data_IF_134337923042
#
_entry.id   IF_134337923042
#
_cell.length_a   1.000
_cell.length_b   1.000
_cell.length_c   1.000
_cell.angle_alpha   90.00
_cell.angle_beta   90.00
_cell.angle_gamma   90.00
#
_symmetry.space_group_name_H-M   'P 1'
#
loop_
_entity.id
_entity.type
_entity.pdbx_description
1 polymer ?
#
# COMPACT_ATOMS: atom_id res chain seq x y z
N UNK A 1 -15.91 -0.79 0.83
CA UNK A 1 -16.20 -1.40 2.56
C UNK A 1 -15.28 -1.33 3.53
N UNK A 2 -14.24 -1.24 2.99
CA UNK A 2 -12.79 -1.05 4.39
C UNK A 2 -12.84 0.72 4.90
N UNK A 3 -12.93 1.58 4.02
CA UNK A 3 -13.23 2.65 4.22
C UNK A 3 -14.48 3.28 4.83
N UNK A 4 -15.49 2.76 4.73
CA UNK A 4 -16.78 2.64 4.62
C UNK A 4 -16.85 2.49 6.60
N UNK A 5 -16.04 1.27 6.84
CA UNK A 5 -16.08 0.58 7.77
C UNK A 5 -15.39 1.23 9.01
N UNK A 6 -14.51 2.31 8.59
CA UNK A 6 -13.67 3.28 9.03
C UNK A 6 -14.32 4.65 9.78
N UNK A 7 -14.56 4.92 8.33
CA UNK A 7 -15.95 6.16 8.54
C UNK A 7 -16.85 6.05 9.35
N UNK A 8 -17.41 5.02 9.36
CA UNK A 8 -18.23 4.64 10.31
C UNK A 8 -17.73 4.30 11.93
N UNK A 9 -16.62 4.34 11.98
CA UNK A 9 -16.12 4.15 13.18
C UNK A 9 -15.51 6.00 13.61
N UNK A 10 -16.41 6.89 13.14
CA UNK A 10 -15.60 8.50 13.41
C UNK A 10 -14.37 8.99 12.12
N UNK A 11 -13.60 7.99 11.98
CA UNK A 11 -12.28 8.21 11.10
C UNK A 11 -12.84 9.22 10.08
N UNK A 12 -11.77 10.59 9.77
CA UNK A 12 -11.93 10.71 8.30
C UNK A 12 -10.66 10.04 7.55
N UNK A 13 -11.40 9.20 6.17
CA UNK A 13 -10.53 8.70 5.78
C UNK A 13 -9.70 9.36 4.32
N UNK A 14 -8.57 9.30 4.27
CA UNK A 14 -8.19 10.09 2.92
C UNK A 14 -7.01 8.99 2.31
N UNK A 15 -7.31 8.87 0.71
CA UNK A 15 -6.93 8.07 0.04
C UNK A 15 -6.09 8.53 -1.50
N UNK A 16 -4.96 8.44 -1.92
CA UNK A 16 -4.43 8.99 -3.16
C UNK A 16 -4.77 7.89 -4.07
N UNK A 17 -5.77 8.17 -5.14
CA UNK A 17 -6.60 7.56 -5.97
C UNK A 17 -5.20 6.49 -6.65
N UNK A 18 -4.18 6.83 -7.46
CA UNK A 18 -3.61 6.60 -7.99
C UNK A 18 -2.35 7.13 -8.31
N UNK A 19 -1.26 6.47 -7.58
CA UNK A 19 -0.07 6.77 -7.74
C UNK A 19 0.93 6.35 -8.86
N UNK A 20 2.19 7.48 -9.07
CA UNK A 20 2.73 7.78 -10.07
C UNK A 20 1.96 7.68 -11.51
N UNK A 21 0.94 8.23 -11.62
CA UNK A 21 0.45 8.94 -12.49
C UNK A 21 0.37 10.46 -13.17
N UNK A 22 0.68 11.19 -11.86
CA UNK A 22 0.99 12.32 -11.70
C UNK A 22 2.68 12.55 -12.89
N UNK A 23 2.58 13.43 -13.85
CA UNK A 23 3.98 13.71 -14.34
C UNK A 23 5.04 14.33 -13.39
N UNK A 24 4.28 14.91 -12.29
CA UNK A 24 5.41 15.36 -11.04
C UNK A 24 5.80 14.33 -10.68
N UNK A 25 5.36 13.21 -10.38
CA UNK A 25 5.96 12.18 -9.62
C UNK A 25 6.29 10.84 -9.84
N UNK A 26 7.23 10.85 -11.08
CA UNK A 26 7.59 9.61 -11.84
C UNK A 26 7.90 8.60 -11.08
N UNK A 27 7.61 7.24 -11.28
CA UNK A 27 8.07 6.55 -10.89
C UNK A 27 9.56 5.93 -11.19
N UNK A 28 10.42 5.94 -10.30
CA UNK A 28 11.71 5.97 -10.23
C UNK A 28 12.22 4.89 -8.83
N UNK A 29 13.29 4.13 -9.10
CA UNK A 29 14.26 3.33 -8.14
C UNK A 29 14.03 3.98 -6.66
N UNK A 30 13.41 3.40 -6.24
CA UNK A 30 13.08 3.18 -4.24
C UNK A 30 11.85 4.04 -4.14
N UNK A 31 11.54 4.90 -5.08
CA UNK A 31 10.15 5.45 -4.98
C UNK A 31 10.12 6.67 -4.05
N UNK A 32 10.91 7.61 -4.53
CA UNK A 32 11.31 9.00 -3.56
C UNK A 32 9.83 9.77 -3.99
N UNK A 33 9.82 10.01 -5.23
CA UNK A 33 8.50 10.76 -5.76
C UNK A 33 7.24 10.42 -5.34
N UNK A 34 7.18 8.74 -5.76
CA UNK A 34 5.47 8.62 -4.91
C UNK A 34 5.43 8.52 -3.32
N UNK A 35 6.66 9.08 -2.69
CA UNK A 35 6.74 8.96 -1.45
C UNK A 35 6.46 10.40 -1.38
N UNK A 36 7.29 11.07 -2.27
CA UNK A 36 7.08 12.74 -2.17
C UNK A 36 5.60 13.15 -2.32
N UNK A 37 5.08 12.19 -3.27
CA UNK A 37 3.24 12.58 -3.97
C UNK A 37 2.46 12.09 -2.60
N UNK A 38 2.77 11.48 -1.32
CA UNK A 38 1.75 11.00 -0.32
C UNK A 38 2.67 12.09 0.71
N UNK A 39 3.37 12.91 0.51
CA UNK A 39 3.65 13.74 2.13
C UNK A 39 3.10 15.02 1.53
N UNK A 40 3.00 15.15 0.07
CA UNK A 40 2.10 16.56 -0.44
C UNK A 40 1.10 16.12 -0.32
N UNK A 41 0.26 15.27 -0.94
CA UNK A 41 -1.31 15.08 -0.21
C UNK A 41 -1.45 15.10 1.24
N UNK A 42 -1.08 14.30 1.97
CA UNK A 42 -1.22 14.79 3.54
C UNK A 42 -0.97 16.25 3.71
N UNK A 43 -0.09 16.89 3.41
CA UNK A 43 0.41 17.99 3.73
C UNK A 43 -1.32 19.21 3.14
N UNK A 44 -1.67 18.82 1.86
CA UNK A 44 -3.07 19.22 1.64
C UNK A 44 -3.66 19.59 2.12
N UNK A 45 -4.18 17.83 2.78
CA UNK A 45 -5.73 17.54 2.72
C UNK A 45 -5.70 17.43 4.69
N UNK A 46 -4.63 17.47 5.28
CA UNK A 46 -4.44 17.82 6.74
C UNK A 46 -3.28 18.83 6.74
N UNK A 47 -3.20 20.12 7.08
CA UNK A 47 -1.84 20.79 6.92
C UNK A 47 -1.71 20.91 8.38
N UNK A 48 -0.71 20.70 9.08
CA UNK A 48 0.21 20.64 10.36
C UNK A 48 -0.78 19.96 10.91
N UNK A 49 -1.22 18.87 10.67
CA UNK A 49 -1.77 17.37 12.07
C UNK A 49 -1.10 16.23 10.96
N UNK A 50 -0.58 16.14 12.49
CA UNK A 50 -0.32 14.08 12.01
C UNK A 50 -1.73 13.38 11.48
N UNK A 51 -1.43 12.39 10.83
CA UNK A 51 -2.13 11.34 10.56
C UNK A 51 -2.01 9.64 11.17
N UNK A 52 -2.90 8.90 11.05
CA UNK A 52 -2.54 7.89 10.69
C UNK A 52 -2.54 7.16 9.73
N UNK A 53 -0.94 6.84 9.17
CA UNK A 53 -0.61 6.43 8.14
C UNK A 53 -1.56 4.66 7.86
N UNK A 54 -2.18 4.07 7.25
CA UNK A 54 -2.68 2.96 6.78
C UNK A 54 -1.98 2.49 5.62
N UNK A 55 -1.40 1.49 5.32
CA UNK A 55 -0.81 0.94 3.44
C UNK A 55 -0.65 -0.59 3.66
N UNK A 56 -1.68 -0.80 2.50
CA UNK A 56 -1.17 -2.66 2.41
C UNK A 56 0.04 -2.32 0.86
N UNK A 57 0.67 -3.35 0.95
CA UNK A 57 1.58 -3.86 0.37
C UNK A 57 2.72 -2.92 -0.40
N UNK A 58 3.04 -1.72 -1.41
CA UNK A 58 2.99 -0.58 -1.59
C UNK A 58 2.60 0.35 -0.55
N UNK A 59 1.34 0.64 -0.40
CA UNK A 59 0.92 1.40 0.45
C UNK A 59 1.68 1.83 2.16
N UNK A 60 2.17 0.17 2.21
CA UNK A 60 2.76 0.11 3.63
C UNK A 60 3.91 0.91 3.75
N UNK A 61 4.93 0.57 2.54
CA UNK A 61 6.23 0.78 2.33
C UNK A 61 6.12 2.75 2.40
N UNK A 62 5.44 2.97 1.10
CA UNK A 62 5.05 4.30 0.68
C UNK A 62 4.91 5.04 2.41
N UNK A 63 4.09 4.47 2.94
CA UNK A 63 3.29 5.36 4.26
C UNK A 63 5.00 4.99 5.57
N UNK A 64 5.82 4.02 5.37
CA UNK A 64 6.93 4.20 6.01
C UNK A 64 8.13 5.05 5.61
N UNK A 65 8.10 5.18 4.51
CA UNK A 65 8.93 5.85 3.34
C UNK A 65 8.68 7.63 4.31
N UNK A 66 7.31 7.90 4.06
CA UNK A 66 7.39 9.13 4.16
C UNK A 66 7.06 9.18 5.85
N UNK A 67 7.02 8.36 6.95
CA UNK A 67 7.06 8.56 8.21
C UNK A 67 8.42 8.28 8.62
N UNK A 68 9.27 7.79 7.92
CA UNK A 68 10.65 7.96 8.44
C UNK A 68 11.44 9.42 7.38
N UNK A 69 10.66 10.31 6.65
CA UNK A 69 11.26 11.24 5.71
C UNK A 69 10.50 12.31 6.97
N UNK A 70 9.73 12.42 6.89
CA UNK A 70 8.53 13.72 7.69
C UNK A 70 7.94 13.42 9.09
N UNK A 71 9.03 12.81 10.16
CA UNK A 71 8.52 12.30 11.41
C UNK A 71 6.87 12.78 11.98
N UNK A 72 7.10 14.35 11.23
CA UNK A 72 5.64 15.02 12.57
C UNK A 72 4.38 14.83 11.36
N UNK A 73 4.21 13.90 10.14
CA UNK A 73 3.41 13.88 9.45
C UNK A 73 2.18 12.69 10.36
N UNK A 74 3.13 11.92 10.65
CA UNK A 74 2.90 10.49 10.95
C UNK A 74 2.30 10.78 12.41
N UNK A 75 1.32 10.44 12.85
CA UNK A 75 0.49 9.64 14.54
C UNK A 75 1.08 8.46 14.90
N UNK A 76 0.53 7.87 13.80
CA UNK A 76 1.01 6.38 13.99
C UNK A 76 1.14 5.67 12.29
N UNK A 77 1.67 4.71 12.03
CA UNK A 77 1.87 3.46 11.35
C UNK A 77 1.44 2.45 11.32
N UNK A 78 0.48 2.35 10.60
CA UNK A 78 0.02 0.61 10.23
C UNK A 78 0.18 0.30 9.19
N UNK A 79 1.39 -1.27 8.65
CA UNK A 79 1.56 -1.40 7.37
C UNK A 79 1.07 -3.13 7.53
N UNK A 80 0.17 -3.02 6.05
CA UNK A 80 -0.55 -4.52 5.90
C UNK A 80 0.32 -5.18 5.12
N UNK A 81 0.39 -6.18 5.39
CA UNK A 81 1.54 -7.20 4.33
C UNK A 81 2.73 -6.49 3.40
N UNK A 82 3.49 -5.39 4.19
CA UNK A 82 4.92 -4.97 3.74
C UNK A 82 5.49 -4.85 4.55
N UNK A 83 6.53 -6.39 4.36
CA UNK A 83 7.33 -7.02 5.54
C UNK A 83 8.45 -6.45 4.74
N UNK A 84 9.26 -5.39 5.95
CA UNK A 84 10.85 -4.64 5.62
C UNK A 84 11.48 -5.78 5.43
N UNK A 85 12.24 -5.43 3.70
CA UNK A 85 13.21 -5.96 3.28
C UNK A 85 14.70 -5.57 3.77
N UNK A 86 15.62 -6.18 4.07
CA UNK A 86 16.88 -5.71 5.11
C UNK A 86 17.93 -7.22 4.31
N UNK A 87 18.93 -6.76 4.96
CA UNK A 87 20.35 -7.69 4.72
C UNK A 87 20.46 -8.06 3.43
N UNK A 88 21.38 -9.20 2.79
CA UNK A 88 21.32 -10.12 1.51
C UNK A 88 20.21 -9.77 0.99
N UNK A 89 18.81 -10.23 1.34
CA UNK A 89 17.49 -10.08 0.29
C UNK A 89 17.32 -8.79 -0.20
N UNK A 90 17.75 -7.57 0.24
CA UNK A 90 17.49 -6.77 -0.23
C UNK A 90 19.08 -6.30 -1.35
N UNK A 91 20.22 -6.76 -1.17
CA UNK A 91 21.12 -6.74 -2.03
C UNK A 91 21.03 -7.13 -3.27
N UNK A 92 20.35 -8.78 -2.87
CA UNK A 92 19.72 -9.27 -4.12
C UNK A 92 18.76 -8.54 -5.06
N UNK A 93 17.89 -7.58 -4.36
CA UNK A 93 17.07 -6.80 -5.21
C UNK A 93 17.96 -5.98 -5.93
N UNK A 94 18.75 -5.19 -5.14
CA UNK A 94 19.82 -3.85 -6.02
C UNK A 94 20.41 -4.71 -7.17
N UNK A 95 21.00 -5.82 -6.41
CA UNK A 95 22.06 -6.42 -7.55
C UNK A 95 20.66 -6.80 -8.94
N UNK A 96 19.76 -7.47 -8.75
CA UNK A 96 19.16 -7.57 -9.70
C UNK A 96 18.42 -6.68 -10.74
N UNK A 97 18.22 -5.28 -9.94
CA UNK A 97 17.81 -3.80 -10.59
C UNK A 97 18.49 -3.52 -11.49
N UNK A 98 20.04 -4.02 -10.81
CA UNK A 98 21.47 -2.90 -11.59
C UNK A 98 21.54 -4.27 -12.92
N UNK A 99 21.79 -5.34 -12.73
CA UNK A 99 21.74 -6.14 -13.80
C UNK A 99 20.69 -6.16 -14.49
N UNK A 100 19.33 -5.46 -14.38
CA UNK A 100 18.04 -5.30 -15.42
C UNK A 100 17.40 -7.20 -15.36
N UNK A 101 17.91 -7.92 -14.47
CA UNK A 101 16.84 -8.70 -14.13
C UNK A 101 15.98 -9.05 -13.21
N UNK A 102 15.65 -8.13 -12.37
CA UNK A 102 14.64 -7.83 -11.77
C UNK A 102 13.14 -8.08 -12.79
N UNK A 103 12.81 -7.44 -14.21
CA UNK A 103 11.87 -7.96 -14.58
C UNK A 103 11.48 -9.47 -14.47
N UNK A 104 12.66 -10.74 -14.45
CA UNK A 104 12.07 -11.43 -14.99
C UNK A 104 11.71 -12.82 -13.68
N UNK A 105 11.68 -11.68 -12.16
CA UNK A 105 11.34 -12.67 -11.15
C UNK A 105 10.51 -11.68 -10.27
N UNK A 106 10.57 -10.49 -10.37
CA UNK A 106 9.23 -9.62 -9.95
C UNK A 106 8.00 -9.83 -10.47
N UNK A 107 7.27 -9.20 -9.70
CA UNK A 107 5.14 -9.74 -10.72
C UNK A 107 4.82 -8.62 -11.62
N UNK A 108 6.13 -8.13 -12.43
CA UNK A 108 6.09 -6.75 -13.27
C UNK A 108 5.74 -8.27 -14.63
N UNK A 109 6.37 -9.35 -14.72
CA UNK A 109 6.09 -10.53 -15.67
C UNK A 109 4.18 -10.80 -16.05
N UNK A 110 3.73 -10.65 -14.94
CA UNK A 110 2.54 -10.65 -15.04
C UNK A 110 1.70 -9.35 -15.34
N UNK A 111 2.17 -8.40 -14.44
CA UNK A 111 1.59 -6.84 -14.95
C UNK A 111 1.34 -6.09 -16.93
N UNK A 112 2.68 -6.79 -17.30
CA UNK A 112 3.21 -6.05 -18.04
C UNK A 112 2.45 -6.67 -19.34
N UNK A 113 1.71 -8.08 -19.20
CA UNK A 113 1.14 -9.30 -19.96
C UNK A 113 -0.49 -8.74 -19.33
N UNK A 114 -0.76 -8.13 -18.63
CA UNK A 114 -2.50 -7.86 -18.38
C UNK A 114 -3.20 -7.58 -18.84
N UNK A 115 -4.45 -8.28 -18.93
CA UNK A 115 -5.67 -7.72 -20.17
C UNK A 115 -5.84 -6.45 -19.31
N UNK A 116 -5.96 -5.30 -19.84
CA UNK A 116 -6.41 -4.42 -19.55
C UNK A 116 -8.16 -3.12 -20.20
N UNK A 117 -8.00 -4.24 -21.08
CA UNK A 117 -9.43 -3.81 -21.96
C UNK A 117 -10.43 -4.79 -21.53
N UNK A 118 -12.11 -4.42 -22.10
CA UNK A 118 -12.85 -5.16 -21.98
C UNK A 118 -13.97 -4.39 -22.63
N UNK A 119 -14.91 -5.38 -23.69
CA UNK A 119 -16.28 -4.75 -24.23
C UNK A 119 -17.36 -4.02 -23.02
N UNK A 120 -17.22 -4.24 -22.33
CA UNK A 120 -17.82 -4.27 -20.52
C UNK A 120 -17.73 -4.18 -19.35
N UNK A 121 -17.75 -3.79 -18.42
CA UNK A 121 -17.58 -3.92 -17.15
C UNK A 121 -17.66 -5.36 -16.57
N UNK A 122 -19.27 -5.55 -17.12
CA UNK A 122 -19.53 -7.13 -16.92
C UNK A 122 -18.22 -8.27 -17.02
N UNK A 123 -17.78 -7.76 -18.55
CA UNK A 123 -17.05 -8.81 -19.28
C UNK A 123 -15.48 -8.62 -18.21
N UNK A 124 -15.38 -7.29 -18.38
CA UNK A 124 -14.21 -6.77 -16.70
C UNK A 124 -14.28 -7.99 -15.68
N UNK A 125 -15.36 -8.02 -15.29
CA UNK A 125 -15.76 -8.77 -13.80
C UNK A 125 -15.95 -10.10 -13.62
N UNK A 126 -16.45 -10.74 -14.91
CA UNK A 126 -16.22 -12.09 -15.28
C UNK A 126 -14.73 -12.49 -15.39
N UNK A 127 -13.94 -11.72 -16.05
CA UNK A 127 -12.54 -11.77 -16.84
C UNK A 127 -11.69 -11.82 -15.04
N UNK A 128 -12.02 -11.29 -14.42
CA UNK A 128 -11.10 -11.10 -12.84
C UNK A 128 -12.00 -12.35 -12.04
N UNK A 129 -13.24 -12.18 -11.64
CA UNK A 129 -13.79 -13.67 -10.97
C UNK A 129 -13.05 -14.99 -11.50
N UNK A 130 -12.52 -14.85 -12.98
CA UNK A 130 -12.43 -16.55 -13.37
C UNK A 130 -10.93 -16.70 -12.91
N UNK A 131 -10.21 -15.74 -12.29
CA UNK A 131 -8.50 -15.53 -11.80
C UNK A 131 -8.37 -15.76 -10.44
N UNK A 132 -7.40 -17.25 -10.06
CA UNK A 132 -7.29 -17.67 -8.84
C UNK A 132 -7.19 -17.01 -7.86
N UNK A 133 -6.44 -16.01 -7.72
CA UNK A 133 -6.26 -14.71 -6.63
C UNK A 133 -7.06 -13.78 -6.61
N UNK A 134 -8.03 -13.78 -7.50
CA UNK A 134 -9.61 -12.39 -7.41
C UNK A 134 -10.57 -13.47 -6.74
N UNK A 135 -10.85 -14.91 -7.37
CA UNK A 135 -11.73 -15.81 -6.96
C UNK A 135 -11.90 -16.04 -5.08
N UNK A 136 -10.46 -15.49 -4.31
CA UNK A 136 -10.80 -15.43 -2.73
C UNK A 136 -11.13 -13.86 -2.73
N UNK A 137 -11.51 -13.23 -3.28
CA UNK A 137 -11.79 -11.79 -2.67
C UNK A 137 -13.49 -11.73 -2.60
N UNK A 138 -13.82 -10.92 -0.93
CA UNK A 138 -14.92 -11.04 -0.82
C UNK A 138 -16.15 -10.55 -2.38
N UNK A 139 -17.47 -10.82 -2.53
CA UNK A 139 -18.09 -10.52 -4.07
C UNK A 139 -18.14 -9.30 -3.83
N UNK A 140 -18.85 -8.51 -2.74
CA UNK A 140 -18.61 -6.95 -2.54
C UNK A 140 -17.07 -6.12 -3.27
N UNK A 141 -15.75 -6.77 -2.68
CA UNK A 141 -14.69 -5.90 -2.66
C UNK A 141 -14.31 -6.32 -4.24
N UNK A 142 -14.71 -7.30 -5.22
CA UNK A 142 -14.31 -7.37 -6.68
C UNK A 142 -15.59 -6.52 -6.79
N UNK A 143 -16.33 -6.69 -7.24
CA UNK A 143 -17.51 -5.23 -7.28
C UNK A 143 -17.06 -3.69 -6.99
N UNK A 144 -16.51 -4.06 -5.98
CA UNK A 144 -15.75 -2.38 -5.88
C UNK A 144 -14.93 -1.67 -6.46
N UNK A 145 -13.79 -3.30 -6.90
CA UNK A 145 -12.66 -3.28 -7.99
C UNK A 145 -12.98 -2.98 -9.04
N UNK A 146 -14.26 -3.42 -9.92
CA UNK A 146 -14.42 -3.00 -11.29
C UNK A 146 -15.32 -1.94 -11.31
N UNK A 147 -16.21 -1.55 -10.45
CA UNK A 147 -16.64 -0.51 -10.12
C UNK A 147 -16.10 0.95 -10.13
N UNK A 148 -14.90 1.18 -9.56
CA UNK A 148 -13.49 2.14 -8.81
C UNK A 148 -12.42 2.11 -10.20
N UNK A 149 -12.05 0.81 -10.19
CA UNK A 149 -10.79 0.38 -10.72
C UNK A 149 -10.77 0.43 -12.60
N UNK A 150 -11.94 0.89 -13.09
CA UNK A 150 -12.24 0.95 -14.42
C UNK A 150 -12.31 1.96 -14.46
N UNK A 151 -12.51 2.92 -16.16
CA UNK A 151 -12.62 3.91 -16.31
C UNK A 151 -13.34 3.84 -18.09
N UNK A 152 -14.30 4.30 -18.66
CA UNK A 152 -14.46 4.28 -19.92
C UNK A 152 -13.50 4.32 -21.00
N UNK A 153 -13.18 3.48 -22.04
CA UNK A 153 -12.24 3.01 -22.54
C UNK A 153 -12.49 4.05 -24.05
N UNK A 154 -11.83 5.34 -24.26
CA UNK A 154 -12.32 5.88 -25.68
C UNK A 154 -11.88 5.31 -26.77
N UNK A 155 -10.99 4.47 -26.42
CA UNK A 155 -10.31 3.85 -28.29
C UNK A 155 -10.71 2.50 -28.19
N UNK A 156 -12.11 2.24 -27.19
CA UNK A 156 -12.94 1.04 -27.73
C UNK A 156 -13.57 0.15 -29.18
N UNK A 157 -12.53 -0.65 -29.68
CA UNK A 157 -12.81 -0.81 -31.26
C UNK A 157 -14.57 -0.71 -31.63
N UNK A 158 -15.41 -1.06 -30.84
CA UNK A 158 -16.85 -0.69 -31.30
C UNK A 158 -17.60 0.70 -30.35
N UNK A 159 -17.54 1.74 -31.53
CA UNK A 159 -17.97 2.68 -31.13
C UNK A 159 -19.65 2.56 -31.04
N UNK A 160 -20.18 1.65 -31.85
CA UNK A 160 -21.58 1.20 -31.97
C UNK A 160 -22.14 0.76 -30.85
N UNK A 161 -20.99 0.39 -29.58
CA UNK A 161 -21.81 -0.23 -28.26
C UNK A 161 -21.13 0.59 -27.20
N UNK A 162 -21.20 1.38 -26.62
CA UNK A 162 -21.26 2.58 -25.79
C UNK A 162 -20.97 1.11 -24.48
N UNK A 163 -19.53 0.99 -24.24
CA UNK A 163 -19.69 0.19 -22.78
C UNK A 163 -18.41 -0.41 -22.29
N UNK A 164 -17.24 0.02 -23.66
CA UNK A 164 -16.08 -0.59 -23.40
C UNK A 164 -15.54 -0.02 -22.20
N UNK A 165 -14.67 -0.76 -21.37
CA UNK A 165 -13.94 -0.24 -20.28
C UNK A 165 -12.76 -0.68 -20.46
N UNK A 166 -11.61 -0.11 -19.76
CA UNK A 166 -10.29 -0.39 -19.34
C UNK A 166 -9.90 -0.10 -17.83
N UNK A 167 -8.68 -0.74 -17.25
CA UNK A 167 -8.02 -0.24 -16.09
C UNK A 167 -7.59 0.90 -15.76
N UNK A 168 -8.13 2.11 -15.03
CA UNK A 168 -8.19 2.96 -14.50
C UNK A 168 -6.65 3.41 -14.21
N UNK A 169 -5.98 2.09 -13.38
CA UNK A 169 -4.50 2.41 -12.94
C UNK A 169 -3.80 1.78 -14.15
N UNK A 170 -2.81 2.37 -14.85
CA UNK A 170 -2.48 2.12 -16.14
C UNK A 170 -1.11 0.59 -15.70
N UNK A 171 -1.12 -0.33 -16.32
CA UNK A 171 -0.48 -1.61 -16.20
C UNK A 171 1.46 -1.22 -16.32
N UNK A 172 1.25 0.11 -17.49
CA UNK A 172 2.95 0.10 -17.49
C UNK A 172 3.24 1.13 -16.54
N UNK A 173 2.74 1.64 -15.35
CA UNK A 173 2.83 2.40 -14.50
C UNK A 173 3.18 1.68 -13.35
N UNK A 174 2.02 0.38 -12.87
CA UNK A 174 2.27 -0.65 -11.96
C UNK A 174 3.25 -1.78 -12.51
N UNK A 175 3.81 -2.04 -13.70
CA UNK A 175 5.08 -2.61 -14.08
C UNK A 175 6.42 -1.98 -13.29
N UNK A 176 6.06 -0.88 -14.08
CA UNK A 176 7.43 0.24 -13.40
C UNK A 176 7.84 -0.28 -11.58
N UNK A 177 6.82 0.14 -11.34
CA UNK A 177 6.65 0.14 -9.87
C UNK A 177 6.83 -0.95 -9.29
N UNK A 178 6.62 -2.43 -9.70
CA UNK A 178 7.55 -3.44 -9.49
C UNK A 178 9.03 -3.37 -10.12
N UNK A 179 9.48 -2.96 -10.82
CA UNK A 179 10.73 -3.02 -11.29
C UNK A 179 11.52 -2.12 -10.78
N UNK A 180 10.78 -1.23 -9.65
CA UNK A 180 11.75 0.17 -9.12
C UNK A 180 11.89 -0.51 -7.56
N UNK A 181 11.52 -1.55 -6.96
CA UNK A 181 10.87 -1.87 -5.79
C UNK A 181 12.60 -1.27 -4.42
N UNK A 182 11.59 -0.48 -3.66
CA UNK A 182 12.91 -0.13 -2.69
C UNK A 182 13.75 -1.45 -1.88
N UNK A 183 15.24 -1.40 -2.27
CA UNK A 183 16.06 -2.34 -1.66
C UNK A 183 16.83 -1.78 -0.49
N UNK A 184 16.85 -0.39 0.04
CA UNK A 184 17.58 0.61 0.36
C UNK A 184 16.67 0.80 2.34
N UNK A 185 15.58 0.03 2.62
CA UNK A 185 14.91 0.30 3.60
C UNK A 185 15.47 0.08 5.02
N UNK A 186 16.55 -0.97 4.99
CA UNK A 186 17.02 -1.30 6.46
C UNK A 186 18.01 0.30 6.39
N UNK A 187 18.56 0.27 6.00
CA UNK A 187 19.26 1.98 5.81
C UNK A 187 18.55 2.93 5.85
N UNK A 188 17.24 3.10 5.94
CA UNK A 188 16.37 4.57 5.81
C UNK A 188 16.33 4.14 7.41
N UNK A 189 15.46 3.16 8.38
CA UNK A 189 15.14 2.76 9.26
C UNK A 189 16.06 2.97 10.27
N UNK A 190 17.33 2.40 9.88
CA UNK A 190 18.26 2.37 10.54
C UNK A 190 19.23 4.20 11.04
N UNK A 191 19.15 5.15 9.94
CA UNK A 191 19.02 6.61 10.32
C UNK A 191 17.94 7.02 10.43
N UNK A 192 16.87 6.96 10.23
CA UNK A 192 15.71 7.89 10.14
C UNK A 192 14.70 7.07 10.36
N UNK A 193 14.20 6.49 12.06
CA UNK A 193 13.28 5.92 12.05
C UNK A 193 12.26 6.13 12.24
N UNK A 194 10.62 5.88 11.81
CA UNK A 194 9.93 6.40 12.67
C UNK A 194 9.76 7.41 13.71
N UNK A 195 8.92 7.78 14.56
CA UNK A 195 8.73 8.28 15.87
C UNK A 195 7.52 8.25 16.00
N UNK A 196 6.47 7.29 15.52
CA UNK A 196 5.41 7.38 16.11
C UNK A 196 5.36 5.59 16.39
N UNK A 197 4.25 5.19 16.94
CA UNK A 197 3.97 3.98 17.16
C UNK A 197 4.09 3.08 15.46
N UNK A 198 4.28 2.16 15.34
CA UNK A 198 4.05 0.90 14.60
C UNK A 198 3.51 -0.54 14.22
N UNK A 199 2.61 -0.88 13.69
CA UNK A 199 2.49 -1.71 13.94
C UNK A 199 2.33 -2.77 12.30
N UNK A 200 1.91 -4.08 12.35
CA UNK A 200 1.70 -5.26 11.07
C UNK A 200 1.02 -6.00 11.33
N UNK A 201 -0.17 -5.78 10.10
CA UNK A 201 -0.69 -7.54 10.05
C UNK A 201 -0.21 -7.87 9.21
N UNK A 202 -0.21 -9.39 9.35
CA UNK A 202 0.15 -10.34 8.25
C UNK A 202 -0.64 -11.47 7.82
N UNK A 203 -0.48 -11.59 6.62
CA UNK A 203 -1.36 -13.07 6.23
C UNK A 203 -1.07 -14.47 6.64
N UNK A 204 -1.58 -14.97 7.18
CA UNK A 204 -0.99 -16.09 7.51
C UNK A 204 -0.46 -17.11 6.29
N UNK A 205 -1.24 -17.14 5.10
CA UNK A 205 -0.42 -17.72 3.79
C UNK A 205 0.13 -16.47 2.79
N UNK A 206 0.61 -15.21 3.47
CA UNK A 206 1.24 -14.62 2.54
C UNK A 206 2.79 -15.27 2.17
N UNK A 207 2.49 -15.40 0.61
CA UNK A 207 4.03 -15.54 0.12
C UNK A 207 4.62 -14.43 0.51
N UNK A 208 4.67 -13.40 0.61
CA UNK A 208 5.26 -12.03 0.21
C UNK A 208 6.25 -12.25 2.22
N UNK A 209 5.68 -12.38 3.14
CA UNK A 209 5.76 -13.21 4.13
C UNK A 209 6.75 -13.34 4.22
N UNK A 210 6.28 -14.57 3.56
CA UNK A 210 7.37 -16.16 3.79
C UNK A 210 8.83 -15.84 3.02
N UNK A 211 8.89 -15.25 1.78
CA UNK A 211 9.62 -14.58 0.84
C UNK A 211 10.77 -13.50 1.50
N UNK A 212 10.30 -12.86 2.26
CA UNK A 212 11.30 -12.06 2.92
C UNK A 212 11.60 -12.13 4.19
N UNK A 213 10.63 -12.75 4.84
CA UNK A 213 10.75 -12.64 6.50
C UNK A 213 10.13 -11.83 7.53
N UNK A 214 10.57 -12.18 8.16
CA UNK A 214 9.66 -11.14 9.02
C UNK A 214 10.79 -10.32 10.28
N UNK A 215 11.98 -10.84 10.44
CA UNK A 215 13.10 -9.99 11.37
C UNK A 215 13.45 -8.55 11.50
N UNK A 216 13.23 -8.22 10.19
CA UNK A 216 13.44 -6.66 10.75
C UNK A 216 11.84 -5.77 10.76
N UNK A 217 10.97 -6.78 10.36
CA UNK A 217 9.40 -6.03 10.75
C UNK A 217 9.39 -6.04 12.44
N UNK A 218 9.59 -7.48 12.76
CA UNK A 218 9.02 -7.68 14.41
C UNK A 218 10.37 -6.51 15.12
N UNK A 219 11.14 -6.56 14.94
CA UNK A 219 12.78 -5.39 14.90
C UNK A 219 11.63 -3.75 15.00
N UNK A 220 10.73 -3.59 14.13
CA UNK A 220 10.27 -2.43 14.06
C UNK A 220 8.80 -2.05 14.78
N UNK A 221 8.37 -3.49 14.71
CA UNK A 221 6.92 -3.03 15.80
C UNK A 221 6.84 -3.95 16.86
N UNK A 222 8.20 -4.72 16.99
CA UNK A 222 7.45 -5.28 18.13
C UNK A 222 6.44 -6.63 18.64
N UNK A 223 5.96 -6.44 19.72
CA UNK A 223 4.65 -7.36 19.69
C UNK A 223 3.65 -6.70 19.31
N UNK A 224 3.65 -5.48 18.62
CA UNK A 224 2.12 -4.99 17.61
C UNK A 224 2.52 -5.71 16.13
N UNK A 225 2.58 -6.81 16.11
CA UNK A 225 2.51 -7.76 14.96
C UNK A 225 1.20 -9.20 14.90
N UNK A 226 0.25 -8.67 14.33
CA UNK A 226 -1.42 -9.38 14.35
C UNK A 226 -1.02 -10.45 13.33
N UNK A 227 -1.59 -11.34 13.18
CA UNK A 227 -1.95 -12.40 11.95
C UNK A 227 -3.21 -12.53 11.57
N UNK A 228 -3.80 -12.28 9.98
CA UNK A 228 -5.21 -12.64 9.68
C UNK A 228 -5.33 -13.81 8.73
N UNK A 229 -6.32 -14.23 8.92
CA UNK A 229 -6.16 -15.56 7.92
C UNK A 229 -6.38 -15.00 6.17
N UNK A 230 -5.60 -15.38 5.28
CA UNK A 230 -5.67 -15.08 3.84
C UNK A 230 -4.15 -14.54 3.28
N UNK A 231 -4.27 -14.78 2.32
CA UNK A 231 -3.12 -14.51 1.55
C UNK A 231 -2.58 -13.10 1.44
N UNK A 232 -1.45 -12.76 0.86
CA UNK A 232 -0.96 -11.33 0.71
C UNK A 232 -2.32 -10.03 0.30
N UNK A 233 -3.50 -10.60 -0.34
CA UNK A 233 -4.78 -9.74 -0.32
C UNK A 233 -5.96 -10.20 0.36
N UNK A 234 -5.49 -10.63 1.78
CA UNK A 234 -6.47 -11.12 2.79
C UNK A 234 -7.18 -9.52 3.40
N UNK A 235 -6.97 -8.09 2.90
CA UNK A 235 -7.67 -6.77 3.10
C UNK A 235 -8.87 -7.09 2.09
N UNK A 236 -8.73 -8.17 0.91
CA UNK A 236 -9.64 -7.94 0.17
C UNK A 236 -10.08 -9.69 0.09
N UNK A 237 -9.69 -10.16 0.38
CA UNK A 237 -10.25 -11.74 1.26
C UNK A 237 -11.54 -11.64 2.22
N UNK A 238 -10.58 -10.46 3.40
CA UNK A 238 -11.18 -10.95 4.98
C UNK A 238 -11.41 -9.51 5.12
N UNK A 239 -12.19 -8.26 4.49
CA UNK A 239 -12.21 -7.02 4.39
C UNK A 239 -12.94 -7.01 5.91
N UNK A 240 -13.68 -7.54 6.32
CA UNK A 240 -14.26 -6.95 7.90
C UNK A 240 -13.68 -7.40 8.88
N UNK A 241 -12.97 -8.76 8.99
CA UNK A 241 -11.67 -8.83 10.10
C UNK A 241 -10.49 -7.71 9.74
N UNK A 242 -10.09 -7.26 8.87
CA UNK A 242 -9.17 -6.04 8.24
C UNK A 242 -9.50 -4.73 8.64
N UNK A 243 -10.51 -4.59 8.51
CA UNK A 243 -11.29 -3.27 9.23
C UNK A 243 -11.00 -3.39 10.43
N UNK A 244 -11.71 -4.18 11.50
CA UNK A 244 -11.70 -4.41 12.58
C UNK A 244 -10.54 -4.18 13.50
N UNK A 245 -9.26 -5.02 13.14
CA UNK A 245 -7.82 -5.25 13.12
C UNK A 245 -7.28 -3.51 13.07
N UNK A 246 -7.59 -2.79 11.92
CA UNK A 246 -7.13 -1.61 11.77
C UNK A 246 -7.50 -0.50 12.94
N UNK A 247 -8.72 -0.95 13.11
CA UNK A 247 -9.70 -0.18 14.08
C UNK A 247 -9.01 0.16 15.68
N UNK A 248 -8.65 -1.46 16.02
CA UNK A 248 -8.12 -2.09 17.36
C UNK A 248 -6.74 -0.74 17.25
N UNK A 249 -5.83 -0.99 16.38
CA UNK A 249 -4.76 -0.81 16.22
C UNK A 249 -4.48 0.48 16.31
N UNK A 250 -5.50 1.20 15.94
CA UNK A 250 -6.09 2.68 15.73
C UNK A 250 -6.01 3.56 17.24
N UNK A 251 -6.73 2.41 18.07
CA UNK A 251 -7.94 2.62 19.28
C UNK A 251 -6.37 3.03 20.29
N UNK A 252 -5.79 1.87 19.90
CA UNK A 252 -4.29 1.33 20.70
C UNK A 252 -3.21 2.42 20.79
N UNK A 253 -3.67 2.78 19.29
CA UNK A 253 -2.31 4.02 19.15
C UNK A 253 -2.77 5.33 19.62
N UNK A 254 -3.95 5.42 20.01
CA UNK A 254 -4.92 6.75 20.22
C UNK A 254 -4.46 6.57 21.82
N UNK A 255 -4.58 5.73 22.54
CA UNK A 255 -4.45 5.41 23.77
C UNK A 255 -2.97 5.85 24.67
N UNK A 256 -2.31 5.43 23.53
CA UNK A 256 -0.56 5.24 23.91
C UNK A 256 -0.44 7.21 23.80
N UNK A 257 -0.84 7.69 22.73
CA UNK A 257 -0.65 9.03 22.27
C UNK A 257 -0.89 9.98 23.65
N UNK A 258 -2.46 9.95 24.45
CA UNK A 258 -2.90 10.53 25.42
C UNK A 258 -2.83 10.28 26.93
N UNK A 259 -1.70 8.98 27.14
CA UNK A 259 -0.73 8.55 28.26
C UNK A 259 0.51 9.18 28.26
N UNK A 260 0.92 9.82 26.97
CA UNK A 260 2.53 10.20 27.03
C UNK A 260 2.28 11.61 27.76
N UNK A 261 3.45 11.36 28.55
CA UNK A 261 3.46 13.25 29.36
C UNK A 261 3.92 14.21 28.95
N UNK A 262 3.34 15.64 28.40
CA UNK A 262 3.19 16.46 27.81
C UNK A 262 4.80 16.90 27.59
N UNK A 263 5.20 16.89 26.68
CA UNK A 263 6.80 17.41 26.10
C UNK A 263 6.98 18.44 27.23
N UNK A 264 8.20 18.72 27.81
CA UNK A 264 8.71 19.94 28.85
C UNK A 264 8.07 21.07 27.47
N UNK A 265 8.26 22.48 27.84
CA UNK A 265 8.36 23.10 27.30
C UNK A 265 9.58 23.83 26.68
N UNK A 266 10.25 24.08 25.22
CA UNK A 266 10.76 24.18 25.01
C UNK A 266 11.57 25.46 25.90
N UNK A 267 13.24 25.36 26.28
CA UNK A 267 13.42 26.39 26.56
C UNK A 267 13.87 27.86 25.83
N UNK A 268 13.35 28.97 26.25
CA UNK A 268 13.82 30.27 24.73
C UNK A 268 15.54 30.10 24.96
N UNK A 269 15.72 30.20 23.79
CA UNK A 269 17.43 30.25 23.43
C UNK A 269 17.91 31.66 23.67
#
# INVERSE_FOLDING_TARGET
>A
MLFEAWRAAGHRVLAIERFGHAPAYPVTSNWPHLRDQLLQFIEAESPGQPVHLVGHSLGGFLSMLAACRKPAVAKSLLMIDSPVLTGWKAHSVQVMKAARLIQKVSPSRVSVKRRWQWPSAEAAHAHFAAKHNFARWAPEVLRDYIACGTEPDPDAPDAAQPGGVRLAFRREIETRIYNTLPHHMGRVLHRHPPRCPVAFLAGTQSVEVRQVGLAATRALVHERLEWIEGSHLFPMEKPADTAAAVLRRLAEFDALTRSAPAAPPSRPA
#
